data_IF_039882726716
#
_entry.id   IF_039882726716
#
_cell.length_a   1.000
_cell.length_b   1.000
_cell.length_c   1.000
_cell.angle_alpha   90.00
_cell.angle_beta   90.00
_cell.angle_gamma   90.00
#
_symmetry.space_group_name_H-M   'P 1'
#
loop_
_entity.id
_entity.type
_entity.pdbx_description
1 polymer ?
#
# COMPACT_ATOMS: atom_id res chain seq x y z
N UNK A 1 6.83 20.66 4.90
CA UNK A 1 5.26 21.03 3.95
C UNK A 1 4.74 19.66 3.85
N UNK A 2 3.39 19.48 3.67
CA UNK A 2 2.81 17.82 3.54
C UNK A 2 2.35 18.21 2.45
N UNK A 3 2.12 19.49 1.73
CA UNK A 3 1.25 19.21 0.55
C UNK A 3 2.64 19.05 -0.61
N UNK A 4 3.50 19.77 -0.22
CA UNK A 4 5.23 20.05 -1.27
C UNK A 4 5.52 18.61 -1.08
N UNK A 5 5.34 17.78 -0.53
CA UNK A 5 6.10 16.12 0.05
C UNK A 5 5.37 15.84 -1.05
N UNK A 6 4.04 15.19 -1.00
CA UNK A 6 3.44 15.20 -1.48
C UNK A 6 3.15 15.14 -3.32
N UNK A 7 3.13 16.19 -3.80
CA UNK A 7 3.40 17.00 -5.66
C UNK A 7 4.57 16.58 -5.74
N UNK A 8 5.47 16.63 -4.89
CA UNK A 8 7.16 16.09 -5.52
C UNK A 8 6.99 14.44 -5.72
N UNK A 9 6.44 13.76 -4.65
CA UNK A 9 6.29 12.55 -4.93
C UNK A 9 5.49 12.09 -6.32
N UNK A 10 4.40 13.26 -6.90
CA UNK A 10 3.44 12.96 -7.87
C UNK A 10 4.03 12.88 -9.14
N UNK A 11 5.15 14.16 -9.07
CA UNK A 11 6.08 14.74 -10.28
C UNK A 11 6.93 13.02 -10.59
N UNK A 12 7.29 12.91 -9.43
CA UNK A 12 8.15 11.36 -9.88
C UNK A 12 7.69 10.22 -10.40
N UNK A 13 6.37 10.30 -9.84
CA UNK A 13 4.85 9.01 -10.43
C UNK A 13 4.48 9.50 -11.65
N UNK A 14 4.58 10.55 -12.03
CA UNK A 14 4.26 11.30 -13.13
C UNK A 14 5.28 10.75 -14.61
N UNK A 15 6.52 11.13 -13.96
CA UNK A 15 8.07 11.03 -14.91
C UNK A 15 8.10 9.63 -15.33
N UNK A 16 7.71 8.88 -14.40
CA UNK A 16 8.40 7.15 -14.26
C UNK A 16 7.03 6.75 -14.73
N UNK A 17 6.08 6.90 -14.87
CA UNK A 17 4.99 6.10 -15.82
C UNK A 17 4.64 6.92 -17.25
N UNK A 18 4.93 8.04 -17.52
CA UNK A 18 5.46 8.70 -18.69
C UNK A 18 6.67 8.27 -19.39
N UNK A 19 7.94 7.72 -18.91
CA UNK A 19 8.76 6.88 -19.14
C UNK A 19 8.22 5.70 -20.24
N UNK A 20 7.09 4.72 -18.99
CA UNK A 20 7.03 3.70 -18.91
C UNK A 20 5.88 3.76 -20.37
N UNK A 21 4.86 4.42 -20.47
CA UNK A 21 4.28 4.90 -22.00
C UNK A 21 5.21 5.09 -22.86
N UNK A 22 6.18 5.92 -23.08
CA UNK A 22 7.41 5.97 -24.16
C UNK A 22 7.91 4.76 -24.66
N UNK A 23 8.52 4.36 -23.64
CA UNK A 23 9.03 2.61 -23.87
C UNK A 23 8.28 2.16 -25.13
N UNK A 24 6.32 1.52 -24.28
CA UNK A 24 5.87 1.09 -25.20
C UNK A 24 5.65 1.30 -26.27
N UNK A 25 5.23 2.56 -26.35
CA UNK A 25 5.50 3.32 -27.57
C UNK A 25 6.30 3.15 -28.72
N UNK A 26 7.69 3.24 -28.28
CA UNK A 26 8.67 3.04 -29.20
C UNK A 26 9.07 1.95 -29.60
N UNK A 27 8.71 0.61 -28.64
CA UNK A 27 8.68 -0.87 -29.10
C UNK A 27 6.95 -1.32 -29.86
N UNK A 28 6.31 -0.34 -30.06
CA UNK A 28 5.15 -0.55 -31.13
C UNK A 28 4.28 -1.18 -30.39
N UNK A 29 4.04 -1.11 -29.05
CA UNK A 29 3.44 -2.26 -28.09
C UNK A 29 1.70 -1.26 -28.57
N UNK A 30 0.40 -2.40 -28.87
CA UNK A 30 -0.41 -1.77 -29.22
C UNK A 30 -1.09 -1.58 -27.14
N UNK A 31 -1.85 -0.53 -27.22
CA UNK A 31 -1.98 -0.17 -25.65
C UNK A 31 -3.50 0.18 -25.53
N UNK A 32 -4.07 -1.06 -24.51
CA UNK A 32 -5.78 -0.56 -24.42
C UNK A 32 -6.06 -0.50 -22.78
N UNK A 33 -6.81 0.58 -22.81
CA UNK A 33 -7.51 1.30 -21.76
C UNK A 33 -8.52 0.79 -21.25
N UNK A 34 -8.70 -0.12 -19.98
CA UNK A 34 -10.01 -0.79 -19.81
C UNK A 34 -9.55 -2.01 -18.54
N UNK A 35 -10.64 -2.68 -18.25
CA UNK A 35 -10.85 -3.69 -17.39
C UNK A 35 -10.86 -5.00 -19.03
N UNK A 36 -9.72 -5.61 -18.25
CA UNK A 36 -9.73 -6.83 -19.24
C UNK A 36 -9.92 -8.19 -18.64
N UNK A 37 -10.41 -9.36 -19.86
CA UNK A 37 -10.96 -10.21 -19.05
C UNK A 37 -10.80 -11.57 -20.34
N UNK A 38 -10.50 -12.78 -20.01
CA UNK A 38 -9.97 -13.60 -20.83
C UNK A 38 -11.60 -14.17 -21.09
N UNK A 39 -11.90 -14.59 -21.91
CA UNK A 39 -13.34 -14.54 -21.39
C UNK A 39 -13.67 -16.37 -22.45
N UNK A 40 -12.29 -16.42 -23.38
CA UNK A 40 -12.34 -18.03 -24.16
C UNK A 40 -10.80 -18.21 -24.12
N UNK A 41 -10.46 -19.31 -24.70
CA UNK A 41 -8.84 -19.76 -25.13
C UNK A 41 -8.43 -18.75 -26.42
N UNK A 42 -7.36 -17.78 -25.87
CA UNK A 42 -7.25 -16.76 -27.33
C UNK A 42 -7.74 -15.56 -27.21
N UNK A 43 -8.73 -15.25 -26.33
CA UNK A 43 -9.45 -14.46 -26.04
C UNK A 43 -9.78 -13.01 -25.16
N UNK A 44 -9.90 -12.11 -25.37
CA UNK A 44 -9.71 -11.14 -24.16
C UNK A 44 -10.86 -9.76 -24.49
N UNK A 45 -11.75 -10.05 -23.48
CA UNK A 45 -12.40 -8.85 -23.60
C UNK A 45 -11.60 -7.94 -22.86
N UNK A 46 -12.05 -6.19 -23.64
CA UNK A 46 -11.47 -4.83 -23.25
C UNK A 46 -13.03 -4.45 -22.55
N UNK A 47 -13.36 -3.85 -22.00
CA UNK A 47 -14.52 -3.02 -21.26
C UNK A 47 -13.64 -1.40 -20.66
N UNK A 48 -13.74 -0.77 -22.07
CA UNK A 48 -13.14 1.02 -21.94
C UNK A 48 -14.04 1.47 -20.64
N UNK A 49 -13.35 2.86 -20.31
CA UNK A 49 -14.23 3.44 -19.47
C UNK A 49 -15.58 4.28 -19.83
N UNK A 50 -15.83 3.87 -21.03
CA UNK A 50 -17.40 4.42 -21.91
C UNK A 50 -18.20 3.06 -21.72
N UNK A 51 -17.62 2.42 -21.23
CA UNK A 51 -18.36 1.03 -21.48
C UNK A 51 -18.18 0.26 -22.65
N UNK A 52 -18.08 1.08 -23.64
CA UNK A 52 -17.47 -0.16 -24.47
C UNK A 52 -16.72 -1.31 -24.64
N UNK A 53 -17.19 -2.48 -25.36
CA UNK A 53 -16.34 -3.55 -25.43
C UNK A 53 -15.71 -4.14 -26.97
N UNK A 54 -14.43 -4.35 -26.79
CA UNK A 54 -13.61 -5.02 -27.48
C UNK A 54 -12.88 -6.38 -27.38
N UNK A 55 -13.16 -6.88 -28.56
CA UNK A 55 -12.17 -8.27 -27.99
C UNK A 55 -10.89 -8.44 -29.21
N UNK A 56 -10.25 -8.68 -28.21
CA UNK A 56 -8.88 -9.02 -28.93
C UNK A 56 -8.15 -10.41 -29.00
N UNK A 57 -8.56 -11.21 -29.74
CA UNK A 57 -7.42 -12.54 -30.27
C UNK A 57 -5.95 -12.76 -30.17
N UNK A 58 -5.39 -13.36 -29.44
CA UNK A 58 -4.05 -13.71 -28.99
C UNK A 58 -4.01 -15.03 -28.93
N UNK A 59 -2.45 -15.23 -29.38
CA UNK A 59 -2.21 -16.49 -29.41
C UNK A 59 -1.97 -17.06 -28.04
N UNK A 60 -0.91 -16.50 -27.19
CA UNK A 60 -0.47 -16.41 -25.51
C UNK A 60 -1.12 -15.26 -24.92
N UNK A 61 -1.38 -15.50 -23.95
CA UNK A 61 -1.92 -14.76 -22.83
C UNK A 61 -0.58 -14.88 -21.53
N UNK A 62 -0.48 -13.74 -21.35
CA UNK A 62 0.57 -13.24 -19.37
C UNK A 62 -0.97 -12.56 -18.83
N UNK A 63 -0.84 -13.38 -17.66
CA UNK A 63 -1.90 -12.97 -16.67
C UNK A 63 -0.89 -11.89 -15.60
N UNK A 64 -0.99 -10.14 -15.76
CA UNK A 64 0.03 -9.81 -14.63
C UNK A 64 -1.09 -8.65 -13.38
N UNK A 65 -1.90 -9.28 -13.37
CA UNK A 65 -3.29 -8.40 -12.57
C UNK A 65 -2.79 -7.83 -11.38
N UNK A 66 -1.63 -8.07 -10.96
CA UNK A 66 -0.88 -7.36 -9.57
C UNK A 66 -1.58 -8.41 -8.07
N UNK A 67 -1.69 -7.16 -7.04
CA UNK A 67 -2.43 -7.64 -5.71
C UNK A 67 -3.21 -6.39 -5.27
N UNK A 68 -3.91 -6.69 -3.68
CA UNK A 68 -5.01 -5.17 -3.55
C UNK A 68 -4.40 -5.67 -2.20
N UNK A 69 -4.40 -4.67 -1.02
CA UNK A 69 -4.55 -4.30 0.23
C UNK A 69 -5.87 -5.46 0.80
N UNK A 70 -5.39 -6.23 2.17
CA UNK A 70 -6.04 -6.70 2.76
C UNK A 70 -7.14 -6.18 3.64
N UNK A 71 -8.49 -6.20 3.77
CA UNK A 71 -9.21 -5.32 5.02
C UNK A 71 -8.78 -6.61 6.20
N UNK A 72 -9.05 -5.92 7.09
CA UNK A 72 -8.91 -6.64 8.46
C UNK A 72 -10.29 -6.67 8.89
N UNK A 73 -10.84 -8.07 9.25
CA UNK A 73 -12.02 -7.86 10.15
C UNK A 73 -11.99 -6.61 11.51
N UNK A 74 -13.12 -6.07 11.37
CA UNK A 74 -13.08 -4.28 12.76
C UNK A 74 -12.20 -3.65 12.06
N UNK A 75 -11.67 -3.32 11.04
CA UNK A 75 -10.90 -2.26 10.08
C UNK A 75 -11.26 -2.31 8.79
N UNK A 76 -12.01 -2.10 8.34
CA UNK A 76 -13.05 -1.78 6.98
C UNK A 76 -11.94 -0.19 6.54
N UNK A 77 -11.42 -0.22 5.25
CA UNK A 77 -10.75 1.28 4.95
C UNK A 77 -11.52 2.32 4.53
N UNK A 78 -11.69 3.70 5.69
CA UNK A 78 -12.74 4.42 5.33
C UNK A 78 -11.66 5.85 4.88
N UNK A 79 -10.54 5.61 4.60
CA UNK A 79 -9.69 7.01 4.07
C UNK A 79 -9.85 8.30 4.90
N UNK A 80 -10.12 8.25 5.89
CA UNK A 80 -10.15 9.29 7.07
C UNK A 80 -9.41 8.84 8.46
N UNK A 81 -9.98 7.36 9.07
CA UNK A 81 -9.11 7.20 9.79
C UNK A 81 -8.66 5.61 9.72
N UNK A 82 -8.66 5.26 8.99
CA UNK A 82 -8.28 3.21 8.85
C UNK A 82 -8.11 3.86 6.97
N UNK A 83 -6.65 3.66 7.07
CA UNK A 83 -5.66 3.59 5.95
C UNK A 83 -5.73 2.78 5.60
N UNK A 84 -5.40 2.04 3.99
CA UNK A 84 -4.19 1.31 3.69
C UNK A 84 -2.97 1.92 3.25
N UNK A 85 -2.43 1.01 2.91
CA UNK A 85 -0.82 2.14 2.21
C UNK A 85 -0.77 3.28 1.20
N UNK A 86 -1.87 2.99 0.33
CA UNK A 86 -2.79 3.74 -0.37
C UNK A 86 -2.24 5.57 0.13
N UNK A 87 -3.21 5.38 1.10
CA UNK A 87 -3.94 6.82 1.83
C UNK A 87 -2.88 7.03 2.31
N UNK A 88 -1.80 6.26 3.09
CA UNK A 88 -1.10 6.68 3.72
C UNK A 88 0.56 7.48 3.15
N UNK A 89 0.12 7.03 1.60
CA UNK A 89 1.59 7.60 0.65
C UNK A 89 0.87 9.26 0.56
N UNK A 90 -0.31 9.55 0.68
CA UNK A 90 -0.85 10.84 -0.26
C UNK A 90 -1.72 11.51 1.00
N UNK A 91 -1.40 11.46 2.55
CA UNK A 91 -1.59 12.09 3.34
C UNK A 91 -2.12 13.92 3.28
N UNK A 92 -3.33 14.29 3.53
CA UNK A 92 -3.24 15.93 3.54
C UNK A 92 -3.05 16.26 4.74
N UNK A 93 -2.71 15.83 5.77
CA UNK A 93 -1.62 16.17 7.51
C UNK A 93 -0.61 14.71 7.79
N UNK A 94 -0.09 14.73 9.03
CA UNK A 94 1.08 14.03 9.34
C UNK A 94 -0.44 13.97 10.62
N UNK A 95 -0.76 12.92 10.97
CA UNK A 95 -1.29 12.54 12.52
C UNK A 95 -0.71 12.91 13.47
N UNK A 96 -0.50 13.52 14.60
CA UNK A 96 0.18 13.20 16.08
C UNK A 96 0.64 11.97 16.24
N UNK A 97 -0.83 10.93 16.02
CA UNK A 97 -0.26 9.46 16.48
C UNK A 97 -1.07 8.47 15.62
N UNK A 98 -0.19 7.86 15.51
CA UNK A 98 -0.39 6.57 14.01
C UNK A 98 -0.25 5.19 14.49
N UNK A 99 -1.55 4.16 14.70
CA UNK A 99 -1.12 2.93 14.75
C UNK A 99 -0.79 2.26 13.28
N UNK A 100 0.06 0.96 13.56
CA UNK A 100 0.30 0.09 12.51
C UNK A 100 -0.05 -1.22 12.72
N UNK A 101 -0.61 -1.38 11.89
CA UNK A 101 -1.26 -3.14 12.09
C UNK A 101 -0.66 -3.66 11.31
N UNK A 102 0.31 -4.93 11.93
CA UNK A 102 1.01 -5.50 10.90
C UNK A 102 2.32 -4.95 11.16
N UNK A 103 3.58 -5.88 11.77
CA UNK A 103 4.67 -5.40 11.85
C UNK A 103 5.93 -6.03 10.41
N UNK A 104 4.95 -5.82 9.00
CA UNK A 104 5.26 -6.22 7.96
C UNK A 104 6.28 -5.14 7.17
N UNK A 105 7.37 -5.32 6.24
CA UNK A 105 7.90 -4.03 5.31
C UNK A 105 7.39 -2.69 5.22
N UNK A 106 6.29 -3.17 4.86
CA UNK A 106 5.15 -2.06 4.03
C UNK A 106 4.66 -1.06 5.86
N UNK A 107 4.11 -1.73 6.45
CA UNK A 107 3.95 -1.06 7.50
C UNK A 107 4.69 -0.27 8.76
N UNK A 108 6.06 -1.07 8.38
CA UNK A 108 7.27 -0.64 9.34
C UNK A 108 8.09 1.16 8.52
N UNK A 109 8.19 0.70 7.23
CA UNK A 109 8.81 1.82 5.96
C UNK A 109 7.89 2.59 6.45
N UNK A 110 6.29 2.55 5.80
CA UNK A 110 5.69 3.81 6.44
C UNK A 110 5.39 4.23 7.39
N UNK A 111 5.33 3.79 8.41
CA UNK A 111 5.47 3.75 10.00
C UNK A 111 6.60 4.41 10.39
N UNK A 112 7.71 4.46 9.97
CA UNK A 112 9.10 4.97 9.98
C UNK A 112 9.23 6.44 9.04
N UNK A 113 8.74 6.57 8.10
CA UNK A 113 8.08 8.05 7.56
C UNK A 113 7.55 8.90 8.08
N UNK A 114 6.09 8.67 8.54
CA UNK A 114 5.56 8.99 9.63
C UNK A 114 6.10 9.67 11.23
N UNK A 115 7.15 8.57 11.76
CA UNK A 115 8.07 8.67 12.32
C UNK A 115 8.93 9.86 12.53
N UNK A 116 9.51 10.17 11.43
CA UNK A 116 10.73 11.16 10.97
C UNK A 116 9.82 12.36 10.87
N UNK A 117 8.42 11.94 10.37
CA UNK A 117 8.16 13.65 9.97
C UNK A 117 7.30 13.93 11.46
N UNK A 118 7.55 13.46 12.21
CA UNK A 118 7.03 13.82 13.80
C UNK A 118 5.79 12.98 14.65
N UNK A 119 5.17 12.48 13.83
CA UNK A 119 3.96 11.16 14.27
C UNK A 119 4.85 10.48 15.80
N UNK A 120 3.77 9.90 16.71
CA UNK A 120 3.85 8.92 18.12
C UNK A 120 3.86 7.76 16.90
N UNK A 121 4.22 6.87 17.05
CA UNK A 121 3.99 5.57 15.67
C UNK A 121 4.14 4.56 17.01
N UNK A 122 2.78 3.29 17.30
CA UNK A 122 2.95 2.15 17.60
C UNK A 122 3.13 1.04 16.38
N UNK A 123 3.19 -0.46 16.80
CA UNK A 123 3.14 -1.26 16.10
C UNK A 123 2.66 -2.33 16.98
N UNK A 124 1.25 -2.72 16.04
CA UNK A 124 0.71 -4.34 16.59
C UNK A 124 1.15 -5.37 15.61
N UNK A 125 1.36 -6.42 16.28
CA UNK A 125 2.03 -7.72 15.29
C UNK A 125 1.13 -8.61 15.60
N UNK A 126 0.56 -9.31 15.23
CA UNK A 126 0.19 -11.21 15.45
C UNK A 126 1.39 -12.00 15.50
N UNK A 127 2.37 -12.35 14.85
CA UNK A 127 3.77 -12.53 15.05
C UNK A 127 4.16 -12.46 16.27
N UNK A 128 5.41 -13.51 16.48
CA UNK A 128 5.98 -13.25 17.50
C UNK A 128 7.62 -12.19 16.96
N UNK A 129 7.27 -11.64 15.91
CA UNK A 129 8.13 -10.71 15.43
C UNK A 129 8.03 -9.77 14.31
N UNK A 130 8.40 -8.62 14.38
CA UNK A 130 8.58 -8.04 13.31
C UNK A 130 9.17 -8.87 11.69
N UNK A 131 9.03 -8.17 10.56
CA UNK A 131 9.64 -8.54 9.32
C UNK A 131 9.39 -9.94 9.20
N UNK A 132 8.29 -11.15 9.96
CA UNK A 132 8.22 -12.48 9.73
C UNK A 132 8.36 -13.30 8.34
N UNK A 133 8.87 -12.49 7.25
CA UNK A 133 8.90 -13.22 6.51
C UNK A 133 10.12 -13.34 5.68
N UNK A 134 11.18 -12.60 6.86
CA UNK A 134 12.69 -12.41 6.60
C UNK A 134 13.24 -13.28 7.72
N UNK A 135 14.60 -13.47 7.35
CA UNK A 135 15.45 -14.29 8.32
C UNK A 135 15.88 -13.65 9.65
N UNK A 136 15.42 -14.31 10.21
CA UNK A 136 15.48 -13.67 11.95
C UNK A 136 16.36 -12.72 12.43
N UNK A 137 18.07 -12.89 12.37
CA UNK A 137 18.85 -12.02 12.78
C UNK A 137 18.08 -10.40 11.38
N UNK A 138 18.07 -10.43 10.75
CA UNK A 138 17.21 -9.19 10.34
C UNK A 138 16.17 -8.61 10.84
N UNK A 139 14.97 -9.61 11.06
CA UNK A 139 13.92 -9.51 12.62
C UNK A 139 14.75 -8.78 13.59
N UNK A 140 15.25 -9.44 14.34
CA UNK A 140 16.22 -9.02 15.42
C UNK A 140 17.29 -7.62 15.28
N UNK A 141 17.43 -7.13 14.58
CA UNK A 141 18.09 -5.96 13.78
C UNK A 141 17.02 -4.87 13.89
N UNK A 142 15.93 -5.37 13.00
CA UNK A 142 14.90 -4.43 12.84
C UNK A 142 14.40 -3.78 14.37
N UNK A 143 13.74 -4.94 15.05
CA UNK A 143 13.58 -4.89 16.39
C UNK A 143 14.57 -3.79 17.40
N UNK A 144 15.66 -4.27 17.33
CA UNK A 144 16.50 -3.29 18.32
C UNK A 144 16.53 -1.87 17.74
N UNK A 145 16.20 -1.36 16.39
CA UNK A 145 16.48 -0.33 15.69
C UNK A 145 15.16 0.50 16.14
N UNK A 146 13.84 -0.32 15.92
CA UNK A 146 12.94 0.36 16.88
C UNK A 146 12.58 1.17 18.00
N UNK A 147 13.13 -0.31 18.79
CA UNK A 147 13.37 0.01 20.38
C UNK A 147 14.05 1.54 20.62
N UNK A 148 15.70 1.27 19.53
CA UNK A 148 16.39 2.82 19.73
C UNK A 148 15.72 3.85 19.58
N UNK A 149 14.72 3.90 18.25
CA UNK A 149 13.79 4.72 18.17
C UNK A 149 12.86 5.01 18.91
N UNK A 150 12.67 4.82 20.12
CA UNK A 150 11.58 4.59 21.02
C UNK A 150 9.89 3.75 20.16
N UNK A 151 9.75 3.55 19.06
CA UNK A 151 8.78 3.43 18.57
C UNK A 151 7.55 1.98 19.29
N UNK A 152 7.44 2.24 20.16
CA UNK A 152 6.50 0.54 20.52
C UNK A 152 6.28 -0.38 19.82
N UNK A 153 6.16 -1.95 20.07
CA UNK A 153 6.00 -2.63 19.01
C UNK A 153 4.94 -3.58 19.84
N UNK A 154 4.06 -3.87 19.61
CA UNK A 154 2.95 -5.07 20.52
C UNK A 154 3.35 -6.55 19.45
N UNK A 155 4.24 -7.46 20.10
CA UNK A 155 4.48 -8.52 19.32
C UNK A 155 3.25 -10.05 20.05
N UNK A 156 3.00 -10.64 19.25
CA UNK A 156 1.68 -11.64 19.50
C UNK A 156 0.61 -10.89 19.88
N UNK A 157 0.14 -9.87 19.39
CA UNK A 157 -0.69 -9.13 19.22
C UNK A 157 -2.00 -9.06 18.10
N UNK A 158 -3.28 -9.80 18.10
CA UNK A 158 -4.35 -9.75 17.78
C UNK A 158 -5.40 -8.19 17.37
N UNK A 159 -5.26 -7.49 16.82
CA UNK A 159 -6.12 -6.36 16.84
C UNK A 159 -7.47 -6.64 16.16
N UNK A 160 -8.39 -6.43 16.75
CA UNK A 160 -9.91 -6.80 16.94
C UNK A 160 -11.26 -6.12 16.52
N UNK A 161 -10.92 -4.46 16.64
CA UNK A 161 -11.50 -3.84 16.52
C UNK A 161 -11.06 -2.16 17.03
N UNK A 162 -11.87 -1.04 16.84
CA UNK A 162 -11.79 0.04 17.70
C UNK A 162 -13.11 0.56 17.84
N UNK A 163 -12.71 1.48 18.82
CA UNK A 163 -13.57 2.80 18.84
C UNK A 163 -13.46 3.90 19.01
N UNK A 164 -14.14 4.47 18.88
CA UNK A 164 -14.33 6.49 18.57
C UNK A 164 -14.92 6.77 19.88
N UNK A 165 -13.67 7.76 20.38
CA UNK A 165 -13.33 8.23 21.81
C UNK A 165 -13.62 9.88 21.43
N UNK A 166 -13.70 10.47 22.26
CA UNK A 166 -13.05 12.15 22.80
C UNK A 166 -11.86 12.36 22.45
N UNK A 167 -10.89 11.07 22.45
CA UNK A 167 -9.10 10.98 22.99
C UNK A 167 -9.30 10.50 21.46
N UNK A 168 -9.93 10.33 20.32
CA UNK A 168 -9.36 9.34 19.55
C UNK A 168 -10.09 8.34 18.66
N UNK A 169 -9.21 7.60 18.63
CA UNK A 169 -9.45 5.88 17.88
C UNK A 169 -9.00 5.24 19.38
N UNK A 170 -9.54 4.30 19.75
CA UNK A 170 -9.05 3.55 20.60
C UNK A 170 -9.01 1.85 20.49
N UNK A 171 -7.80 1.25 20.00
CA UNK A 171 -7.76 -0.20 19.36
C UNK A 171 -7.61 -1.25 20.53
#
# INVERSE_FOLDING_TARGET
DVAKMVEWKQGIVGKLTGGVGGLLKNHKVDTFEGSARVTAPGKVEVTGQDGKKQTIDAKNIVVAVGSTPIEIPGFAFDGEHVWSSTEALSPKKIPERMLVIGGGYIGLELGLVYHNLGSEIRVIEFMDRVLPGMEGELSKEMGRSLKKKKIPVHLGAKAVGYEKTKAGLVV
#
